data_IF_215248820228
#
_entry.id   IF_215248820228
#
_cell.length_a   1.000
_cell.length_b   1.000
_cell.length_c   1.000
_cell.angle_alpha   90.00
_cell.angle_beta   90.00
_cell.angle_gamma   90.00
#
_symmetry.space_group_name_H-M   'P 1'
#
loop_
_entity.id
_entity.type
_entity.pdbx_description
1 polymer ?
#
# COMPACT_ATOMS: atom_id res chain seq x y z
N UNK A 1 6.68 -17.45 26.57
CA UNK A 1 6.83 -18.01 25.00
C UNK A 1 7.22 -16.71 24.45
N UNK A 2 8.19 -16.28 24.33
CA UNK A 2 8.49 -14.61 23.54
C UNK A 2 9.13 -15.40 22.68
N UNK A 3 8.52 -15.01 21.16
CA UNK A 3 9.13 -15.47 20.03
C UNK A 3 10.13 -14.77 19.53
N UNK A 4 11.55 -14.91 19.81
CA UNK A 4 12.46 -13.98 19.53
C UNK A 4 12.62 -13.52 17.45
N UNK A 5 12.53 -12.93 17.19
CA UNK A 5 12.78 -12.87 16.03
C UNK A 5 14.31 -13.26 15.58
N UNK A 6 14.74 -14.36 14.70
CA UNK A 6 15.98 -15.12 13.89
C UNK A 6 16.53 -13.90 13.32
N UNK A 7 17.52 -14.36 12.77
CA UNK A 7 18.57 -13.33 12.19
C UNK A 7 17.97 -13.42 10.43
N UNK A 8 17.53 -14.49 10.46
CA UNK A 8 16.97 -14.69 8.82
C UNK A 8 15.62 -13.67 9.02
N UNK A 9 14.87 -14.60 9.52
CA UNK A 9 13.70 -13.44 10.26
C UNK A 9 13.72 -11.89 9.58
N UNK A 10 14.47 -11.00 10.76
CA UNK A 10 15.58 -9.74 10.66
C UNK A 10 15.69 -9.67 9.34
N UNK A 11 16.42 -10.15 8.34
CA UNK A 11 16.69 -9.96 7.49
C UNK A 11 15.99 -10.01 6.16
N UNK A 12 15.06 -10.79 5.66
CA UNK A 12 13.79 -11.08 5.22
C UNK A 12 13.02 -9.66 5.94
N UNK A 13 12.74 -9.59 6.59
CA UNK A 13 11.43 -8.29 7.19
C UNK A 13 11.97 -6.86 6.84
N UNK A 14 13.63 -6.75 7.20
CA UNK A 14 14.14 -5.49 6.74
C UNK A 14 14.07 -5.20 4.70
N UNK A 15 14.56 -6.56 3.90
CA UNK A 15 14.09 -6.45 3.10
C UNK A 15 12.97 -6.29 2.64
N UNK A 16 12.15 -6.93 3.22
CA UNK A 16 10.48 -6.80 2.88
C UNK A 16 10.17 -5.05 2.45
N UNK A 17 10.68 -4.31 4.04
CA UNK A 17 10.70 -2.73 4.24
C UNK A 17 10.63 -2.16 3.27
N UNK A 18 12.37 -2.24 2.54
CA UNK A 18 12.86 -1.73 1.96
C UNK A 18 12.11 -1.72 0.58
N UNK A 19 11.90 -2.81 0.16
CA UNK A 19 11.21 -2.78 -1.17
C UNK A 19 9.80 -2.48 -1.07
N UNK A 20 8.87 -2.83 -0.15
CA UNK A 20 7.58 -1.98 -0.27
C UNK A 20 7.99 -0.28 0.25
N UNK A 21 8.75 0.46 0.91
CA UNK A 21 8.91 1.51 0.89
C UNK A 21 9.94 2.31 0.03
N UNK A 22 10.52 1.68 -1.09
CA UNK A 22 11.05 2.14 -2.21
C UNK A 22 10.26 2.34 -3.58
N UNK A 23 9.43 1.17 -3.74
CA UNK A 23 8.43 1.58 -4.85
C UNK A 23 7.46 2.42 -4.52
N UNK A 24 7.09 1.95 -3.52
CA UNK A 24 5.48 2.96 -3.20
C UNK A 24 5.73 4.20 -3.31
N UNK A 25 6.96 5.00 -2.86
CA UNK A 25 7.21 6.20 -2.08
C UNK A 25 8.00 6.49 -3.37
N UNK A 26 8.30 6.04 -4.29
CA UNK A 26 8.91 6.30 -5.34
C UNK A 26 8.20 6.83 -6.57
N UNK A 27 6.60 6.15 -5.93
CA UNK A 27 5.54 6.31 -6.88
C UNK A 27 4.84 7.70 -6.27
N UNK A 28 4.57 7.62 -5.65
CA UNK A 28 3.94 8.49 -4.90
C UNK A 28 4.52 9.76 -5.22
N UNK A 29 5.90 9.87 -4.80
CA UNK A 29 6.92 11.18 -5.63
C UNK A 29 6.42 11.50 -7.27
N UNK A 30 6.65 10.37 -8.07
CA UNK A 30 6.45 10.59 -9.20
C UNK A 30 5.04 11.04 -9.50
N UNK A 31 3.59 10.41 -9.13
CA UNK A 31 3.28 10.76 -9.43
C UNK A 31 2.12 12.36 -8.75
N UNK A 32 3.09 12.66 -7.63
CA UNK A 32 2.69 14.14 -7.09
C UNK A 32 3.46 14.97 -8.36
N UNK A 33 4.75 14.55 -9.07
CA UNK A 33 4.87 15.72 -9.72
C UNK A 33 4.27 15.91 -11.36
N UNK A 34 3.38 14.19 -11.76
CA UNK A 34 2.60 14.26 -12.49
C UNK A 34 1.72 15.06 -12.88
N UNK A 35 0.94 14.92 -11.40
CA UNK A 35 -0.03 15.87 -10.94
C UNK A 35 0.04 17.53 -11.06
N UNK A 36 1.19 18.06 -10.18
CA UNK A 36 0.91 19.71 -9.91
C UNK A 36 1.69 19.89 -11.35
N UNK A 37 2.62 19.00 -12.63
CA UNK A 37 2.95 19.98 -13.47
C UNK A 37 2.20 19.39 -14.60
N UNK A 38 1.36 18.32 -14.90
CA UNK A 38 0.88 17.98 -16.34
C UNK A 38 -0.58 17.85 -16.22
N UNK A 39 -1.28 17.42 -14.64
CA UNK A 39 -2.58 17.23 -15.03
C UNK A 39 -3.44 18.70 -13.86
N UNK A 40 -2.87 19.46 -13.61
CA UNK A 40 -3.35 20.40 -13.20
C UNK A 40 -2.20 21.58 -13.07
N UNK A 41 -1.85 21.87 -13.67
CA UNK A 41 -1.02 23.82 -14.53
C UNK A 41 -1.36 24.44 -13.38
N UNK A 42 -0.36 24.48 -12.51
CA UNK A 42 -0.80 26.12 -10.80
C UNK A 42 -0.91 25.77 -10.21
N UNK A 43 -1.24 24.28 -9.44
CA UNK A 43 -0.99 23.90 -8.47
C UNK A 43 0.55 23.94 -7.45
N UNK A 44 1.44 23.46 -8.45
CA UNK A 44 3.33 23.98 -8.31
C UNK A 44 3.32 25.26 -7.70
N UNK A 45 2.87 26.07 -8.21
CA UNK A 45 3.07 27.58 -7.91
C UNK A 45 2.20 28.36 -6.72
N UNK A 46 0.70 27.34 -6.72
CA UNK A 46 0.21 27.44 -5.36
C UNK A 46 0.92 26.79 -4.37
N UNK A 47 1.06 25.47 -3.90
CA UNK A 47 2.18 25.00 -3.27
C UNK A 47 3.28 25.84 -3.09
N UNK A 48 4.16 26.48 -3.81
CA UNK A 48 4.83 27.47 -3.91
C UNK A 48 4.80 28.50 -2.95
N UNK A 49 3.43 29.13 -3.19
CA UNK A 49 3.25 30.54 -2.61
C UNK A 49 2.54 29.93 -0.88
N UNK A 50 2.57 29.00 -0.62
CA UNK A 50 1.43 28.45 0.37
C UNK A 50 1.43 26.72 0.79
N UNK A 51 3.30 26.83 1.21
CA UNK A 51 3.92 25.53 1.60
C UNK A 51 2.91 24.82 2.55
N UNK A 52 2.34 25.62 3.35
CA UNK A 52 0.92 24.80 4.18
C UNK A 52 0.23 23.74 3.65
N UNK A 53 -0.16 23.99 2.52
CA UNK A 53 -1.10 23.06 1.88
C UNK A 53 -0.82 21.88 1.24
N UNK A 54 0.74 21.73 1.50
CA UNK A 54 1.40 20.29 0.91
C UNK A 54 1.01 19.05 1.39
N UNK A 55 0.73 19.30 2.98
CA UNK A 55 0.44 17.51 3.03
C UNK A 55 -1.43 17.62 2.47
N UNK A 56 -2.07 18.59 2.30
CA UNK A 56 -3.18 18.51 1.78
C UNK A 56 -3.04 17.73 0.32
N UNK A 57 -2.09 18.59 -0.11
CA UNK A 57 -1.92 18.34 -1.65
C UNK A 57 -1.71 16.47 -1.55
N UNK A 58 -0.74 16.22 -1.09
CA UNK A 58 -0.66 14.82 -0.71
C UNK A 58 -1.29 13.37 -0.68
N UNK A 59 -2.34 13.90 0.35
CA UNK A 59 -3.54 13.21 0.67
C UNK A 59 -4.02 13.54 -0.46
N UNK A 60 -4.16 14.20 -1.33
CA UNK A 60 -4.97 14.53 -2.82
C UNK A 60 -4.57 13.63 -3.96
N UNK A 61 -3.24 13.50 -4.13
CA UNK A 61 -2.37 12.65 -4.80
C UNK A 61 -2.64 10.96 -4.64
N UNK A 62 -2.78 10.61 -3.01
CA UNK A 62 -3.12 9.79 -3.18
C UNK A 62 -4.63 9.43 -3.51
N UNK A 63 -5.36 9.76 -2.98
CA UNK A 63 -6.67 9.55 -3.25
C UNK A 63 -6.69 10.23 -4.99
N UNK A 64 -6.48 10.54 -6.04
CA UNK A 64 -6.51 11.12 -7.62
C UNK A 64 -5.08 9.89 -7.96
N UNK A 65 -4.41 9.70 -7.41
CA UNK A 65 -3.28 8.54 -8.88
C UNK A 65 -3.34 8.05 -7.26
N UNK A 66 -3.98 7.07 -7.25
CA UNK A 66 -3.59 5.38 -5.77
C UNK A 66 -2.13 4.95 -6.46
N UNK A 67 -1.36 4.97 -5.79
CA UNK A 67 -0.44 3.78 -6.50
C UNK A 67 -0.12 2.48 -6.13
N UNK A 68 -1.42 2.19 -5.48
CA UNK A 68 -1.56 0.85 -4.81
C UNK A 68 -2.49 -0.17 -5.77
N UNK A 69 -3.22 -0.45 -6.57
CA UNK A 69 -4.51 -0.56 -7.24
C UNK A 69 -4.67 -1.95 -6.46
N UNK A 70 -3.75 -2.68 -6.21
CA UNK A 70 -4.45 -4.22 -5.66
C UNK A 70 -3.36 -4.52 -5.23
N UNK A 71 -4.59 -5.23 -3.92
CA UNK A 71 -4.27 -6.31 -2.31
C UNK A 71 -4.25 -7.65 -2.82
N UNK A 72 -3.66 -8.40 -2.54
CA UNK A 72 -4.16 -10.21 -2.72
C UNK A 72 -4.75 -10.75 -1.12
N UNK A 73 -6.38 -11.00 -1.53
CA UNK A 73 -6.07 -11.77 -0.58
C UNK A 73 -6.45 -13.50 -0.97
N UNK A 74 -5.90 -14.71 -0.12
CA UNK A 74 -5.73 -15.87 0.22
C UNK A 74 -7.33 -16.15 0.72
N UNK A 75 -8.55 -16.82 0.89
CA UNK A 75 -9.12 -17.54 1.57
C UNK A 75 -8.74 -18.80 2.12
N UNK A 76 -8.36 -18.76 3.35
CA UNK A 76 -8.23 -20.24 4.03
C UNK A 76 -9.03 -21.37 3.95
N UNK A 77 -9.37 -22.26 3.34
CA UNK A 77 -9.73 -23.81 3.30
C UNK A 77 -10.33 -23.77 4.71
N UNK A 78 -11.68 -23.63 4.68
CA UNK A 78 -12.16 -24.19 6.02
C UNK A 78 -12.05 -25.97 6.15
N UNK A 79 -11.74 -26.50 7.54
CA UNK A 79 -11.92 -27.96 7.42
C UNK A 79 -13.08 -28.21 6.74
N UNK A 80 -12.95 -29.49 5.37
CA UNK A 80 -13.93 -30.48 5.02
C UNK A 80 -15.07 -30.43 6.44
N UNK A 81 -16.35 -29.91 5.93
CA UNK A 81 -17.22 -30.70 6.79
C UNK A 81 -17.48 -32.16 6.79
N UNK A 82 -17.31 -32.43 8.06
CA UNK A 82 -17.48 -34.21 7.79
C UNK A 82 -18.99 -34.23 7.08
N UNK A 83 -18.59 -35.52 6.49
CA UNK A 83 -20.11 -36.07 6.02
C UNK A 83 -20.88 -36.39 6.85
N UNK A 84 -22.12 -35.81 6.72
CA UNK A 84 -23.33 -36.33 8.02
C UNK A 84 -23.72 -37.64 7.70
N UNK A 85 -23.78 -38.49 8.38
CA UNK A 85 -23.92 -39.96 8.79
C UNK A 85 -25.98 -39.91 8.70
N UNK A 86 -26.32 -39.82 7.44
CA UNK A 86 -28.00 -40.63 7.59
C UNK A 86 -28.70 -40.16 6.02
N UNK A 87 -28.01 -40.40 5.01
CA UNK A 87 -28.82 -40.96 3.76
C UNK A 87 -29.20 -42.53 3.74
N UNK A 88 -30.33 -43.17 5.22
CA UNK A 88 -30.91 -44.22 5.09
C UNK A 88 -32.52 -43.46 4.56
N UNK A 89 -33.14 -43.78 3.59
CA UNK A 89 -34.66 -44.16 2.75
C UNK A 89 -34.43 -45.26 2.60
#
# INVERSE_FOLDING_TARGET
MTSVITDGEIVTFSLGLLAAGNETTTNLIINSFYCFLVDSPGIYEELRKEPNLILKAIEEVLRYRFPVTLTRRITALSERESPSPLGMG
#
